data_IF_310616368531
#
_entry.id   IF_310616368531
#
_cell.length_a   1.000
_cell.length_b   1.000
_cell.length_c   1.000
_cell.angle_alpha   90.00
_cell.angle_beta   90.00
_cell.angle_gamma   90.00
#
_symmetry.space_group_name_H-M   'P 1'
#
loop_
_entity.id
_entity.type
_entity.pdbx_description
1 polymer ?
#
# COMPACT_ATOMS: atom_id res chain seq x y z
N UNK A 1 -2.34 -8.63 -15.43
CA UNK A 1 -1.34 -7.02 -15.53
C UNK A 1 -2.55 -5.66 -15.12
N UNK A 2 -3.53 -5.62 -16.40
CA UNK A 2 -4.29 -4.65 -16.68
C UNK A 2 -4.84 -4.14 -15.30
N UNK A 3 -5.19 -5.19 -14.74
CA UNK A 3 -5.73 -4.82 -13.37
C UNK A 3 -4.89 -4.46 -12.37
N UNK A 4 -3.72 -4.98 -12.46
CA UNK A 4 -2.65 -4.71 -11.17
C UNK A 4 -2.41 -3.39 -11.15
N UNK A 5 -1.94 -3.03 -12.71
CA UNK A 5 -1.67 -1.79 -13.01
C UNK A 5 -2.98 -0.62 -12.61
N UNK A 6 -4.29 -0.84 -12.65
CA UNK A 6 -5.04 0.24 -12.27
C UNK A 6 -5.02 0.02 -10.73
N UNK A 7 -5.44 -0.51 -9.94
CA UNK A 7 -5.28 -0.80 -8.70
C UNK A 7 -3.95 -0.26 -8.01
N UNK A 8 -2.72 -0.81 -8.43
CA UNK A 8 -1.53 -0.25 -7.77
C UNK A 8 -1.17 0.96 -8.49
N UNK A 9 -1.48 1.88 -9.67
CA UNK A 9 -1.59 3.09 -9.58
C UNK A 9 -2.67 4.07 -8.85
N UNK A 10 -4.00 3.37 -8.83
CA UNK A 10 -4.79 4.12 -7.51
C UNK A 10 -4.15 4.04 -6.28
N UNK A 11 -3.48 2.71 -5.72
CA UNK A 11 -2.97 3.38 -4.67
C UNK A 11 -1.96 4.01 -4.17
N UNK A 12 -1.20 3.89 -5.02
CA UNK A 12 0.15 4.74 -5.46
C UNK A 12 0.08 6.28 -5.37
N UNK A 13 -0.85 6.36 -6.09
CA UNK A 13 -1.47 8.26 -6.51
C UNK A 13 -2.08 8.37 -5.24
N UNK A 14 -2.76 7.42 -4.24
CA UNK A 14 -3.77 7.81 -3.12
C UNK A 14 -2.83 8.11 -2.26
N UNK A 15 -1.88 7.25 -1.74
CA UNK A 15 -0.65 7.52 -0.95
C UNK A 15 0.33 8.76 -1.29
N UNK A 16 0.35 8.90 -2.58
CA UNK A 16 1.25 10.28 -2.62
C UNK A 16 0.05 11.46 -2.02
N UNK A 17 -1.04 11.44 -2.81
CA UNK A 17 -1.51 12.62 -2.07
C UNK A 17 -1.42 12.76 -0.79
N UNK A 18 -1.82 11.61 -0.08
CA UNK A 18 -2.01 11.75 1.40
C UNK A 18 -0.65 12.19 1.71
N UNK A 19 0.17 11.99 1.62
CA UNK A 19 2.03 12.26 1.97
C UNK A 19 1.93 13.84 1.79
N UNK A 20 1.00 14.60 1.18
CA UNK A 20 0.91 15.83 0.92
C UNK A 20 -0.37 16.75 2.22
N UNK A 21 -1.49 16.01 1.92
CA UNK A 21 -2.18 16.22 3.24
C UNK A 21 -1.96 16.31 4.31
N UNK A 22 -0.86 15.15 4.63
CA UNK A 22 -0.06 15.13 6.03
C UNK A 22 0.84 15.80 6.25
N UNK A 23 1.58 16.60 4.85
CA UNK A 23 2.08 17.54 4.88
C UNK A 23 1.89 19.06 5.79
N UNK A 24 -0.02 19.15 4.58
CA UNK A 24 -0.26 20.32 5.17
C UNK A 24 -0.88 20.16 5.95
N UNK A 25 -1.89 18.99 7.03
CA UNK A 25 -1.87 19.10 8.44
C UNK A 25 -0.87 19.43 9.46
N UNK A 26 0.41 19.65 9.43
CA UNK A 26 1.77 20.16 10.08
C UNK A 26 1.94 18.78 11.25
N UNK A 27 1.51 17.10 10.75
CA UNK A 27 2.09 15.65 11.09
C UNK A 27 3.28 15.41 11.12
N UNK A 28 4.23 16.44 10.32
CA UNK A 28 5.33 16.09 10.70
C UNK A 28 6.24 17.34 10.77
N UNK A 29 4.93 19.16 11.15
CA UNK A 29 5.77 19.69 12.18
C UNK A 29 6.04 19.88 14.04
N UNK A 30 4.97 18.53 14.19
CA UNK A 30 5.18 18.28 15.85
C UNK A 30 6.46 17.42 16.07
N UNK A 31 7.03 16.59 15.05
CA UNK A 31 7.71 15.70 15.04
C UNK A 31 9.21 15.80 15.53
N UNK A 32 9.41 17.38 15.66
CA UNK A 32 10.94 17.71 16.53
C UNK A 32 10.45 18.76 17.63
N UNK A 33 11.20 17.68 18.77
CA UNK A 33 12.33 16.91 19.61
C UNK A 33 11.43 15.65 19.51
N UNK A 34 10.02 15.38 20.08
CA UNK A 34 9.27 14.29 20.31
C UNK A 34 9.28 13.17 19.48
N UNK A 35 10.33 12.50 19.26
CA UNK A 35 10.57 11.36 18.09
C UNK A 35 9.44 10.20 18.32
N UNK A 36 8.78 10.07 19.51
CA UNK A 36 8.30 8.63 19.68
C UNK A 36 6.54 8.74 19.66
N UNK A 37 6.10 9.45 19.22
CA UNK A 37 4.63 9.44 18.54
C UNK A 37 4.26 9.20 16.68
N UNK A 38 3.99 7.88 16.54
CA UNK A 38 3.31 8.02 14.96
C UNK A 38 2.33 8.90 15.65
N UNK A 39 2.02 9.92 14.39
CA UNK A 39 0.70 10.22 14.61
C UNK A 39 -0.41 9.06 13.97
N UNK A 40 -1.72 9.58 14.74
CA UNK A 40 -2.54 8.76 14.57
C UNK A 40 -3.18 8.57 12.72
N UNK A 41 -3.06 9.91 12.12
CA UNK A 41 -2.98 10.34 11.07
C UNK A 41 -2.20 9.32 10.01
N UNK A 42 -0.83 9.19 10.51
CA UNK A 42 -0.01 7.80 9.78
C UNK A 42 -0.26 6.98 9.51
N UNK A 43 -1.45 6.14 10.99
CA UNK A 43 -1.98 4.55 10.80
C UNK A 43 -2.99 4.59 9.91
N UNK A 44 -3.53 5.75 10.10
CA UNK A 44 -4.66 5.57 8.76
C UNK A 44 -4.36 5.28 7.55
N UNK A 45 -2.99 5.64 7.49
CA UNK A 45 -2.40 5.39 5.74
C UNK A 45 -2.49 3.72 5.11
N UNK A 46 -2.65 3.18 6.58
CA UNK A 46 -2.64 1.82 5.97
C UNK A 46 -3.92 1.48 5.54
N UNK A 47 -5.22 2.04 5.49
CA UNK A 47 -6.28 2.02 5.14
C UNK A 47 -6.08 2.62 3.26
N UNK A 48 -5.25 2.76 3.13
CA UNK A 48 -5.09 3.06 1.48
C UNK A 48 -5.11 1.50 0.86
N UNK A 49 -3.75 1.08 1.24
CA UNK A 49 -3.47 -0.05 0.81
C UNK A 49 -4.24 -1.59 0.78
N UNK A 50 -4.72 -1.39 1.73
CA UNK A 50 -5.91 -2.35 2.34
C UNK A 50 -6.97 -2.36 1.31
N UNK A 51 -7.58 -1.33 1.39
CA UNK A 51 -9.37 -1.10 0.48
C UNK A 51 -8.27 -1.02 -0.67
N UNK A 52 -7.38 -0.85 -1.47
CA UNK A 52 -7.25 -1.12 -2.98
C UNK A 52 -6.53 -2.34 -3.32
N UNK A 53 -5.99 -3.14 -2.43
CA UNK A 53 -5.50 -4.86 -2.36
C UNK A 53 -7.03 -4.91 -2.01
N UNK A 54 -7.76 -5.37 -1.57
CA UNK A 54 -9.07 -5.66 -1.78
C UNK A 54 -9.69 -5.41 -2.57
N UNK A 55 -10.23 -4.43 -3.24
CA UNK A 55 -10.66 -4.32 -4.21
C UNK A 55 -9.94 -5.17 -5.55
N UNK A 56 -8.45 -4.36 -5.35
CA UNK A 56 -7.21 -4.96 -6.61
C UNK A 56 -7.50 -6.47 -6.99
N UNK A 57 -7.60 -7.03 -5.66
CA UNK A 57 -7.73 -8.93 -5.69
C UNK A 57 -9.14 -9.22 -6.07
N UNK A 58 -10.27 -8.71 -5.00
CA UNK A 58 -11.48 -9.01 -5.39
C UNK A 58 -12.01 -8.62 -7.41
N UNK A 59 -11.14 -7.38 -7.72
CA UNK A 59 -11.59 -7.61 -8.87
C UNK A 59 -11.33 -8.63 -9.96
N UNK A 60 -9.72 -9.15 -9.78
CA UNK A 60 -9.01 -10.25 -10.64
C UNK A 60 -9.83 -11.81 -10.07
N UNK A 61 -10.51 -11.58 -8.95
CA UNK A 61 -11.50 -12.92 -9.23
C UNK A 61 -12.50 -12.69 -9.81
N UNK A 62 -13.86 -11.67 -10.22
CA UNK A 62 -14.91 -11.39 -10.41
C UNK A 62 -14.58 -11.49 -11.50
N UNK A 63 -13.93 -10.32 -12.23
CA UNK A 63 -13.77 -10.20 -13.55
C UNK A 63 -12.35 -10.99 -14.78
N UNK A 64 -11.72 -11.53 -13.77
CA UNK A 64 -10.58 -11.90 -15.00
C UNK A 64 -10.54 -13.37 -14.64
N UNK A 65 -10.76 -14.02 -13.29
CA UNK A 65 -10.71 -15.60 -13.04
C UNK A 65 -12.11 -16.47 -12.92
N UNK A 66 -12.94 -15.45 -13.57
CA UNK A 66 -14.67 -16.50 -13.83
C UNK A 66 -14.82 -16.65 -12.26
N UNK A 67 -14.56 -15.53 -11.78
CA UNK A 67 -15.66 -15.76 -9.71
C UNK A 67 -15.04 -16.90 -9.10
N UNK A 68 -13.73 -17.08 -9.32
CA UNK A 68 -12.86 -18.56 -8.69
C UNK A 68 -11.86 -17.74 -8.48
N UNK A 69 -11.33 -18.09 -7.30
CA UNK A 69 -9.83 -17.71 -7.29
C UNK A 69 -9.08 -18.98 -5.74
N UNK A 70 -7.84 -19.41 -6.21
CA UNK A 70 -7.34 -19.92 -5.56
C UNK A 70 -6.23 -19.06 -3.88
N UNK A 71 -5.81 -19.84 -3.34
CA UNK A 71 -4.82 -18.55 -2.28
C UNK A 71 -3.92 -17.95 -2.91
N UNK A 72 -2.63 -18.85 -3.81
CA UNK A 72 -2.01 -18.28 -4.39
C UNK A 72 -1.95 -17.83 -5.62
N UNK A 73 -3.15 -17.81 -6.55
CA UNK A 73 -3.39 -16.65 -7.13
C UNK A 73 -3.84 -15.48 -6.85
N UNK A 74 -4.54 -15.06 -5.82
CA UNK A 74 -4.49 -13.86 -5.02
C UNK A 74 -3.74 -13.55 -4.56
N UNK A 75 -2.45 -14.37 -3.85
CA UNK A 75 -0.97 -13.87 -3.53
C UNK A 75 -0.08 -13.36 -4.71
N UNK A 76 -0.07 -14.36 -6.04
CA UNK A 76 0.40 -13.57 -7.03
C UNK A 76 -0.21 -12.38 -7.54
N UNK A 77 -1.32 -11.83 -7.60
CA UNK A 77 -2.19 -10.67 -7.88
C UNK A 77 -1.91 -9.20 -6.85
N UNK A 78 -2.07 -9.72 -5.82
CA UNK A 78 -1.75 -8.89 -4.76
C UNK A 78 -0.18 -8.47 -4.69
N UNK A 79 0.74 -8.98 -4.85
CA UNK A 79 2.05 -8.80 -5.16
C UNK A 79 2.36 -7.76 -6.28
N UNK A 80 1.60 -8.17 -7.83
CA UNK A 80 1.63 -7.54 -8.49
C UNK A 80 0.76 -5.99 -8.33
N UNK A 81 0.11 -6.00 -7.72
CA UNK A 81 -0.47 -4.56 -7.50
C UNK A 81 0.41 -3.80 -6.54
N UNK A 82 0.92 -4.78 -5.35
CA UNK A 82 1.87 -4.06 -4.73
C UNK A 82 3.19 -3.10 -5.16
N UNK A 83 3.76 -3.56 -6.37
CA UNK A 83 5.27 -3.62 -7.43
C UNK A 83 4.62 -2.09 -7.41
N UNK A 84 3.87 -2.36 -8.44
CA UNK A 84 3.20 -1.30 -9.11
C UNK A 84 2.97 -0.09 -8.23
N UNK A 85 1.62 0.08 -7.38
CA UNK A 85 2.08 0.90 -6.02
C UNK A 85 3.15 1.17 -5.48
N UNK A 86 3.85 0.50 -5.38
CA UNK A 86 5.08 0.93 -4.10
C UNK A 86 6.13 1.73 -4.82
N UNK A 87 6.21 1.52 -6.40
CA UNK A 87 7.17 2.14 -7.09
C UNK A 87 6.21 3.53 -7.41
N UNK A 88 5.21 3.80 -7.49
CA UNK A 88 4.58 4.95 -7.28
C UNK A 88 4.63 6.00 -6.30
N UNK A 89 4.13 5.04 -5.21
CA UNK A 89 4.39 5.48 -3.60
C UNK A 89 5.90 6.22 -3.26
N UNK A 90 6.70 5.46 -3.86
CA UNK A 90 8.18 5.32 -3.68
C UNK A 90 8.68 6.56 -4.54
N UNK A 91 8.32 6.80 -5.40
CA UNK A 91 8.23 8.33 -6.19
C UNK A 91 7.70 9.14 -5.63
N UNK A 92 6.35 9.43 -5.37
CA UNK A 92 6.15 10.69 -4.07
C UNK A 92 6.67 10.82 -3.08
N UNK A 93 7.14 9.51 -2.03
CA UNK A 93 8.20 9.65 -1.28
C UNK A 93 9.60 10.44 -1.32
N UNK A 94 10.01 9.57 -2.54
CA UNK A 94 11.21 10.63 -3.05
C UNK A 94 11.31 11.93 -2.94
N UNK A 95 10.21 12.10 -3.77
CA UNK A 95 10.44 13.76 -4.45
C UNK A 95 10.17 14.32 -3.11
N UNK A 96 9.22 13.89 -2.15
CA UNK A 96 8.46 14.73 -1.20
C UNK A 96 9.85 15.04 0.07
N UNK A 97 10.46 13.77 0.33
CA UNK A 97 12.06 14.27 0.92
C UNK A 97 13.29 14.96 0.39
N UNK A 98 13.28 15.05 -1.17
CA UNK A 98 13.81 15.88 -2.07
C UNK A 98 13.76 17.48 -1.39
N UNK A 99 12.16 17.72 -2.00
CA UNK A 99 12.24 18.62 -2.06
C UNK A 99 11.53 19.67 -0.48
N UNK A 100 11.13 18.78 0.36
CA UNK A 100 10.16 19.74 1.54
C UNK A 100 10.97 19.38 2.78
N UNK A 101 11.43 17.65 2.90
CA UNK A 101 11.83 17.17 4.27
C UNK A 101 12.73 16.38 4.16
N UNK A 102 14.16 17.35 3.66
CA UNK A 102 15.71 17.07 3.42
C UNK A 102 16.27 16.45 4.66
N UNK A 103 15.71 16.73 6.32
CA UNK A 103 15.62 16.20 7.33
C UNK A 103 15.74 14.65 7.67
N UNK A 104 14.51 14.28 7.13
CA UNK A 104 14.01 12.80 7.62
C UNK A 104 15.02 11.89 6.07
N UNK A 105 15.84 11.61 5.62
CA UNK A 105 16.58 10.78 5.16
C UNK A 105 16.87 9.07 5.40
N UNK A 106 17.05 9.55 7.33
CA UNK A 106 17.29 7.70 7.63
C UNK A 106 15.91 7.31 8.33
N UNK A 107 14.94 7.77 8.59
CA UNK A 107 13.98 7.23 9.06
C UNK A 107 12.82 6.85 7.83
N UNK A 108 13.28 6.85 6.61
CA UNK A 108 12.46 6.65 5.19
C UNK A 108 12.61 4.95 5.20
N UNK A 109 13.87 4.43 4.89
CA UNK A 109 14.12 3.27 4.63
C UNK A 109 13.38 2.13 5.26
N UNK A 110 13.21 2.60 7.12
CA UNK A 110 12.13 1.72 8.18
C UNK A 110 10.79 1.45 7.70
N UNK A 111 10.43 2.64 7.61
CA UNK A 111 8.59 3.00 6.83
C UNK A 111 8.70 2.49 5.72
N UNK A 112 9.31 2.72 4.71
CA UNK A 112 9.02 2.25 3.55
C UNK A 112 9.56 0.61 3.39
N UNK A 113 10.29 0.06 4.62
CA UNK A 113 10.19 -1.86 4.47
C UNK A 113 8.71 -1.67 5.45
N UNK A 114 8.72 -1.15 6.43
CA UNK A 114 7.37 -1.42 7.48
C UNK A 114 5.87 -1.85 6.88
N UNK A 115 5.82 -0.60 5.61
CA UNK A 115 4.73 -0.69 4.66
C UNK A 115 4.87 -2.09 3.91
N UNK A 116 6.03 -2.32 3.22
CA UNK A 116 6.19 -3.64 2.41
C UNK A 116 5.72 -4.75 3.32
N UNK A 117 5.85 -5.00 4.33
CA UNK A 117 5.64 -6.00 5.18
C UNK A 117 4.24 -6.06 5.50
N UNK A 118 3.53 -4.46 5.69
CA UNK A 118 2.04 -4.66 5.89
C UNK A 118 1.40 -4.76 4.49
N UNK A 119 1.87 -4.54 3.75
CA UNK A 119 1.46 -4.99 2.13
C UNK A 119 1.11 -6.45 2.38
N UNK A 120 2.39 -6.86 2.46
CA UNK A 120 2.60 -8.53 2.13
C UNK A 120 1.36 -9.09 3.07
N UNK A 121 1.50 -8.91 4.41
CA UNK A 121 0.31 -9.16 5.62
C UNK A 121 -0.95 -9.11 5.03
N UNK A 122 -1.78 -8.46 4.19
CA UNK A 122 -2.37 -7.82 3.73
C UNK A 122 -2.96 -8.49 2.84
N UNK A 123 -2.18 -8.74 1.77
CA UNK A 123 -2.12 -9.45 0.35
C UNK A 123 -2.39 -11.03 0.66
N UNK A 124 -1.62 -11.60 2.05
CA UNK A 124 -2.26 -12.78 2.45
C UNK A 124 -3.20 -12.62 2.83
N UNK A 125 -3.99 -12.00 3.56
CA UNK A 125 -4.92 -12.28 4.23
C UNK A 125 -6.62 -11.86 3.45
N UNK A 126 -6.05 -10.84 2.76
CA UNK A 126 -7.39 -10.44 1.54
C UNK A 126 -7.46 -12.00 0.64
N UNK A 127 -6.11 -12.20 0.53
CA UNK A 127 -6.50 -13.57 -0.54
C UNK A 127 -6.73 -14.74 0.58
N UNK A 128 -6.43 -15.17 1.64
CA UNK A 128 -7.72 -15.74 2.42
C UNK A 128 -8.70 -15.85 2.41
N UNK A 129 -9.47 -14.36 2.65
CA UNK A 129 -10.40 -14.06 2.70
C UNK A 129 -11.54 -14.18 1.26
N UNK A 130 -10.89 -13.94 0.53
CA UNK A 130 -11.79 -13.87 -1.14
C UNK A 130 -11.47 -15.62 -1.98
N UNK A 131 -10.41 -16.38 -1.56
CA UNK A 131 -10.36 -17.40 -1.99
C UNK A 131 -11.48 -18.64 -1.86
N UNK A 132 -12.19 -19.04 -2.91
CA UNK A 132 -13.10 -20.15 -3.19
C UNK A 132 -12.40 -21.85 -2.62
N UNK A 133 -13.45 -22.84 -2.15
CA UNK A 133 -12.89 -23.66 -1.94
C UNK A 133 -12.26 -24.75 -2.87
N UNK A 134 -10.58 -24.86 -2.19
CA UNK A 134 -9.61 -25.54 -2.89
C UNK A 134 -9.77 -26.30 -3.46
N UNK A 135 -9.89 -26.14 -4.81
CA UNK A 135 -10.15 -27.91 -5.84
C UNK A 135 -9.16 -29.02 -5.44
N UNK A 136 -7.86 -28.86 -5.11
CA UNK A 136 -6.97 -30.02 -5.08
C UNK A 136 -6.14 -29.93 -3.79
N UNK A 137 -6.90 -29.24 -2.49
CA UNK A 137 -6.50 -30.07 -0.99
C UNK A 137 -7.51 -30.77 -0.61
#
# INVERSE_FOLDING_TARGET
>A
MKNAIKYGAVIGILSGIWILILHLAGAYENAYPNSDGFSWLEYLSIIIPFVGLYFGIKSFRDNYNGGRMEFFEGIFEGFKIMVVGGIIAAFFATVYIQYVAQSLKMDVMGRIGGAGVVGVLFTLAISLLLMNKQRNL
#
